data_IF_919523691984
#
_entry.id   IF_919523691984
#
_cell.length_a   1.000
_cell.length_b   1.000
_cell.length_c   1.000
_cell.angle_alpha   90.00
_cell.angle_beta   90.00
_cell.angle_gamma   90.00
#
_symmetry.space_group_name_H-M   'P 1'
#
loop_
_entity.id
_entity.type
_entity.pdbx_description
1 polymer ?
#
# COMPACT_ATOMS: atom_id res chain seq x y z
N UNK A 1 -5.45 -0.32 -0.38
CA UNK A 1 -4.40 -0.10 -0.47
C UNK A 1 -3.66 -0.90 -2.08
N UNK A 2 -2.73 0.02 -2.63
CA UNK A 2 -2.00 -0.71 -3.82
C UNK A 2 -0.98 -1.61 -3.17
N UNK A 3 -0.39 -2.96 -3.22
CA UNK A 3 0.61 -3.84 -3.40
C UNK A 3 1.89 -3.49 -4.87
N UNK A 4 2.38 -3.19 -4.13
CA UNK A 4 3.70 -2.63 -4.68
C UNK A 4 4.65 -4.26 -5.11
N UNK A 5 4.34 -5.89 -4.32
CA UNK A 5 5.24 -6.26 -4.27
C UNK A 5 3.81 -7.63 -3.60
N UNK A 6 4.42 -8.95 -4.32
CA UNK A 6 3.84 -9.89 -3.55
C UNK A 6 3.22 -9.72 -2.24
N UNK A 7 2.43 -9.46 -1.37
CA UNK A 7 2.11 -10.12 -0.21
C UNK A 7 1.38 -10.87 0.40
N UNK A 8 1.36 -12.02 0.00
CA UNK A 8 0.53 -13.19 0.21
C UNK A 8 0.16 -13.80 1.64
N UNK A 9 1.16 -13.04 3.17
CA UNK A 9 0.70 -12.96 4.15
C UNK A 9 -0.44 -12.38 4.57
N UNK A 10 -1.45 -11.32 3.36
CA UNK A 10 -2.12 -10.69 3.64
C UNK A 10 -3.31 -11.26 3.40
N UNK A 11 -3.17 -12.77 1.91
CA UNK A 11 -4.41 -13.44 1.67
C UNK A 11 -4.85 -14.30 2.65
N UNK A 12 -6.07 -14.14 2.95
CA UNK A 12 -7.39 -15.11 4.08
C UNK A 12 -6.80 -15.82 4.43
N UNK A 13 -5.78 -16.66 4.01
CA UNK A 13 -5.58 -18.39 4.28
C UNK A 13 -3.82 -18.42 5.04
N UNK A 14 -3.91 -16.89 5.25
CA UNK A 14 -2.04 -17.05 5.45
C UNK A 14 -2.10 -16.03 6.56
N UNK A 15 -2.92 -14.74 6.70
CA UNK A 15 -3.25 -14.02 7.46
C UNK A 15 -3.56 -14.20 9.17
N UNK A 16 -2.71 -13.95 10.35
CA UNK A 16 -2.58 -14.73 11.54
C UNK A 16 -4.54 -14.34 12.04
N UNK A 17 -5.24 -13.69 11.37
CA UNK A 17 -6.60 -13.11 12.18
C UNK A 17 -7.64 -14.10 10.87
N UNK A 18 -6.91 -14.64 10.16
CA UNK A 18 -7.96 -15.77 9.14
C UNK A 18 -9.08 -14.76 8.54
N UNK A 19 -8.76 -13.37 8.12
CA UNK A 19 -9.65 -13.00 7.72
C UNK A 19 -8.94 -12.06 6.26
N UNK A 20 -7.82 -11.60 6.54
CA UNK A 20 -6.93 -10.95 5.67
C UNK A 20 -7.26 -9.74 4.67
N UNK A 21 -7.04 -9.29 3.45
CA UNK A 21 -7.24 -8.54 3.28
C UNK A 21 -8.14 -8.51 1.38
N UNK A 22 -8.86 -8.10 1.40
CA UNK A 22 -10.04 -8.68 0.11
C UNK A 22 -9.48 -7.80 -0.88
N UNK A 23 -8.87 -8.78 -2.13
CA UNK A 23 -8.39 -7.84 -3.51
C UNK A 23 -10.04 -7.51 -3.96
N UNK A 24 -10.08 -6.57 -4.37
CA UNK A 24 -11.20 -6.58 -5.55
C UNK A 24 -10.89 -5.57 -6.61
N UNK A 25 -9.76 -5.90 -7.12
CA UNK A 25 -9.11 -5.23 -8.26
C UNK A 25 -7.41 -5.07 -8.45
N UNK A 26 -7.27 -4.65 -10.16
CA UNK A 26 -5.46 -4.31 -9.90
C UNK A 26 -5.26 -3.53 -11.13
N UNK A 27 -4.11 -2.76 -10.44
CA UNK A 27 -3.63 -1.64 -11.44
C UNK A 27 -3.78 -2.43 -13.42
N UNK A 28 -4.01 -1.82 -13.99
CA UNK A 28 -4.04 -2.53 -15.61
C UNK A 28 -2.75 -1.24 -16.44
N UNK A 29 -2.49 -0.32 -15.87
CA UNK A 29 -2.00 0.46 -16.55
C UNK A 29 -1.50 1.66 -15.35
N UNK A 30 0.00 3.02 -15.37
CA UNK A 30 0.13 3.30 -14.26
C UNK A 30 0.59 2.90 -13.40
N UNK A 31 1.50 1.78 -13.62
CA UNK A 31 2.32 1.26 -11.95
C UNK A 31 3.34 1.83 -11.93
N UNK A 32 4.33 2.29 -13.00
CA UNK A 32 5.09 3.13 -12.76
C UNK A 32 4.66 4.69 -12.22
N UNK A 33 3.24 5.26 -11.96
CA UNK A 33 3.04 5.82 -11.54
C UNK A 33 3.00 5.50 -10.06
N UNK A 34 2.32 4.50 -9.44
CA UNK A 34 2.50 3.73 -8.54
C UNK A 34 3.50 3.49 -7.72
N UNK A 35 4.83 3.45 -8.17
CA UNK A 35 5.80 2.90 -8.06
C UNK A 35 6.47 4.92 -7.72
N UNK A 36 6.18 5.38 -8.11
CA UNK A 36 7.26 7.12 -8.01
C UNK A 36 6.53 7.24 -6.73
N UNK A 37 5.11 7.14 -6.39
CA UNK A 37 4.50 7.57 -5.37
C UNK A 37 4.96 6.77 -4.17
N UNK A 38 5.52 5.66 -3.96
CA UNK A 38 5.77 4.93 -3.17
C UNK A 38 7.54 4.96 -2.38
N UNK A 39 8.01 6.21 -3.55
CA UNK A 39 9.60 6.32 -2.97
C UNK A 39 9.07 7.91 -2.54
N UNK A 40 7.94 8.98 -2.60
CA UNK A 40 8.31 10.02 -2.06
C UNK A 40 8.47 10.34 -0.14
N UNK A 41 9.25 11.00 -0.20
CA UNK A 41 9.64 11.47 1.08
C UNK A 41 8.52 11.51 1.95
N UNK A 42 8.21 10.96 3.00
CA UNK A 42 7.32 10.43 4.51
C UNK A 42 8.29 11.45 5.81
N UNK A 43 7.65 11.28 6.61
CA UNK A 43 7.36 11.68 7.78
C UNK A 43 6.53 11.30 9.28
N UNK A 44 6.19 12.06 10.33
CA UNK A 44 5.73 11.74 11.12
C UNK A 44 4.82 13.12 11.43
N UNK A 45 3.24 12.61 11.62
CA UNK A 45 2.55 13.52 11.57
C UNK A 45 1.12 13.83 12.25
N UNK A 46 0.79 13.65 13.60
CA UNK A 46 -0.48 13.84 14.33
C UNK A 46 -0.40 12.33 14.39
N UNK A 47 0.29 11.52 15.41
CA UNK A 47 0.58 9.97 15.22
C UNK A 47 0.78 9.01 14.22
N UNK A 48 0.83 9.40 13.27
CA UNK A 48 0.73 8.60 11.78
C UNK A 48 2.47 8.40 11.81
N UNK A 49 3.53 7.52 11.39
CA UNK A 49 3.87 7.63 10.76
C UNK A 49 4.14 7.38 8.94
N UNK A 50 4.88 7.25 8.14
CA UNK A 50 4.63 6.89 6.97
C UNK A 50 3.67 7.81 6.52
N UNK A 51 3.38 9.40 6.47
CA UNK A 51 2.47 10.09 6.07
C UNK A 51 3.58 11.14 5.01
N UNK A 52 3.31 10.81 3.64
CA UNK A 52 3.90 11.58 2.96
C UNK A 52 4.22 13.43 3.05
N UNK A 53 5.26 13.72 3.16
CA UNK A 53 5.54 15.20 3.23
C UNK A 53 4.65 16.40 2.56
N UNK A 54 4.76 16.07 1.11
CA UNK A 54 3.20 16.83 0.26
C UNK A 54 2.69 15.70 0.28
N UNK A 55 1.33 16.07 0.20
CA UNK A 55 0.50 15.34 -0.09
C UNK A 55 0.18 14.38 -1.65
N UNK A 56 0.24 13.69 -1.89
CA UNK A 56 -0.05 12.67 -3.07
C UNK A 56 -1.56 13.13 -3.28
N UNK A 57 -2.02 13.89 -3.79
CA UNK A 57 -2.88 14.17 -5.19
C UNK A 57 -3.19 13.89 -6.70
#
# INVERSE_FOLDING_TARGET
FINLVNNDFLDAANAQDRWGYTVFGRVTKGMDVVDRISRVRTGYRRGHNDVPVTPVT
#
